data_IF_861836547651
#
_entry.id   IF_861836547651
#
_cell.length_a   1.000
_cell.length_b   1.000
_cell.length_c   1.000
_cell.angle_alpha   90.00
_cell.angle_beta   90.00
_cell.angle_gamma   90.00
#
_symmetry.space_group_name_H-M   'P 1'
#
loop_
_entity.id
_entity.type
_entity.pdbx_description
1 polymer ?
#
# COMPACT_ATOMS: atom_id res chain seq x y z
N UNK A 1 -11.55 7.78 -10.59
CA UNK A 1 -10.22 7.80 -9.72
C UNK A 1 -9.84 6.84 -9.02
N UNK A 2 -8.80 6.37 -8.65
CA UNK A 2 -8.11 5.15 -7.93
C UNK A 2 -7.71 6.04 -6.38
N UNK A 3 -9.03 5.86 -6.07
CA UNK A 3 -8.70 6.59 -4.77
C UNK A 3 -8.42 5.69 -3.42
N UNK A 4 -7.26 5.15 -3.01
CA UNK A 4 -6.77 4.71 -1.85
C UNK A 4 -6.48 5.81 -0.81
N UNK A 5 -6.92 6.15 -0.25
CA UNK A 5 -7.09 7.11 1.28
C UNK A 5 -5.49 7.41 1.63
N UNK A 6 -5.30 8.34 0.96
CA UNK A 6 -3.66 8.80 1.34
C UNK A 6 -3.21 8.33 2.35
N UNK A 7 -3.09 7.95 3.46
CA UNK A 7 -2.62 7.26 4.65
C UNK A 7 -1.88 6.47 3.96
N UNK A 8 -2.76 5.11 3.31
CA UNK A 8 -2.80 4.10 2.98
C UNK A 8 -1.53 3.56 1.19
N UNK A 9 -1.87 4.97 0.47
CA UNK A 9 -1.11 5.42 -0.66
C UNK A 9 0.12 5.54 -0.29
N UNK A 10 0.04 6.52 1.18
CA UNK A 10 1.84 7.08 1.37
C UNK A 10 2.77 5.60 1.90
N UNK A 11 1.98 5.07 2.39
CA UNK A 11 2.76 3.49 3.20
C UNK A 11 3.22 2.58 2.04
N UNK A 12 1.86 2.38 0.98
CA UNK A 12 2.76 1.33 -0.08
C UNK A 12 3.52 2.24 -1.18
N UNK A 13 3.37 2.97 -1.54
CA UNK A 13 4.53 3.93 -2.43
C UNK A 13 6.05 3.63 -1.37
N UNK A 14 5.89 4.22 -0.07
CA UNK A 14 7.02 4.36 0.28
C UNK A 14 7.57 2.79 0.73
N UNK A 15 6.86 1.70 0.51
CA UNK A 15 7.35 0.36 1.20
C UNK A 15 7.30 0.01 -0.44
N UNK A 16 6.05 -0.45 -1.20
CA UNK A 16 6.10 -1.46 -2.17
C UNK A 16 6.88 -0.68 -3.53
N UNK A 17 7.02 0.85 -3.56
CA UNK A 17 8.14 1.40 -4.65
C UNK A 17 8.72 1.97 -4.40
N UNK A 18 9.22 2.62 -3.19
CA UNK A 18 10.65 2.92 -2.67
C UNK A 18 11.54 2.25 -1.62
N UNK A 19 10.96 1.17 -1.49
CA UNK A 19 11.79 0.09 -0.69
C UNK A 19 12.29 0.43 0.88
N UNK A 20 11.43 1.59 1.54
CA UNK A 20 11.77 1.47 2.95
C UNK A 20 11.33 1.18 3.81
N UNK A 21 12.29 0.88 4.86
CA UNK A 21 12.06 -0.38 5.86
C UNK A 21 10.78 0.38 6.58
N UNK A 22 10.48 -0.49 7.63
CA UNK A 22 8.89 -0.47 8.14
C UNK A 22 9.22 0.82 9.38
N UNK A 23 10.45 0.82 10.03
CA UNK A 23 10.52 1.66 10.69
C UNK A 23 10.99 2.86 10.64
N UNK A 24 11.88 3.45 9.05
CA UNK A 24 11.77 4.74 8.58
C UNK A 24 10.17 5.29 8.06
N UNK A 25 10.21 4.57 7.81
CA UNK A 25 8.31 4.38 7.31
C UNK A 25 7.51 5.27 7.94
N UNK A 26 7.65 4.70 9.52
CA UNK A 26 7.00 5.12 10.89
C UNK A 26 7.15 6.34 11.46
N UNK A 27 8.66 6.89 10.92
CA UNK A 27 9.14 7.55 11.09
C UNK A 27 8.57 9.07 10.33
N UNK A 28 8.67 8.80 8.96
CA UNK A 28 8.37 9.85 7.82
C UNK A 28 6.76 9.87 7.92
N UNK A 29 5.88 9.05 8.26
CA UNK A 29 4.86 9.64 8.43
C UNK A 29 4.00 9.67 9.86
N UNK A 30 5.23 9.80 10.64
CA UNK A 30 4.45 10.41 11.94
C UNK A 30 3.59 8.77 12.85
N UNK A 31 4.05 7.58 12.35
CA UNK A 31 2.75 7.06 13.03
C UNK A 31 3.47 5.22 13.92
N UNK A 32 2.92 4.74 14.95
CA UNK A 32 3.16 3.30 15.36
C UNK A 32 4.08 2.04 13.73
N UNK A 33 4.95 1.62 14.44
CA UNK A 33 5.33 0.76 12.92
C UNK A 33 4.06 -0.29 13.11
N UNK A 34 3.20 -0.55 14.29
CA UNK A 34 2.44 -1.30 14.02
C UNK A 34 1.05 -1.20 13.01
N UNK A 35 1.15 0.22 12.84
CA UNK A 35 0.20 1.05 12.13
C UNK A 35 0.57 0.75 10.74
N UNK A 36 1.84 1.14 10.08
CA UNK A 36 2.60 0.71 8.96
C UNK A 36 2.02 -0.21 8.32
N UNK A 37 2.19 -1.65 9.02
CA UNK A 37 1.96 -2.95 8.91
C UNK A 37 0.44 -3.29 8.49
N UNK A 38 -0.44 -2.45 9.54
CA UNK A 38 -1.71 -2.59 9.20
C UNK A 38 -2.20 -1.94 8.06
N UNK A 39 -2.25 -0.45 7.49
CA UNK A 39 -2.21 -0.06 6.88
C UNK A 39 -1.66 -0.53 5.29
N UNK A 40 -0.45 -1.05 5.25
CA UNK A 40 0.13 -1.71 4.07
C UNK A 40 -0.23 -3.13 3.88
N UNK A 41 -0.78 -3.74 4.46
CA UNK A 41 -1.90 -4.94 4.58
C UNK A 41 -3.12 -4.67 3.87
N UNK A 42 -3.81 -3.61 4.32
CA UNK A 42 -5.20 -2.84 4.25
C UNK A 42 -5.19 -2.21 2.35
N UNK A 43 -4.32 -1.63 2.35
CA UNK A 43 -3.62 -1.06 1.08
C UNK A 43 -3.40 -2.43 -0.09
N UNK A 44 -2.53 -3.55 -0.09
CA UNK A 44 -2.49 -4.18 -0.89
C UNK A 44 -3.52 -5.22 -0.88
N UNK A 45 -4.31 -5.28 -0.02
CA UNK A 45 -6.02 -5.88 -0.44
C UNK A 45 -6.51 -5.59 -1.33
N UNK A 46 -6.82 -3.79 -1.23
CA UNK A 46 -7.41 -2.78 -1.72
C UNK A 46 -7.28 -2.84 -3.51
N UNK A 47 -5.87 -3.07 -3.29
CA UNK A 47 -5.10 -2.47 -4.74
C UNK A 47 -4.96 -4.56 -5.48
N UNK A 48 -5.29 -5.24 -4.65
CA UNK A 48 -5.59 -7.09 -4.98
C UNK A 48 -6.91 -6.64 -5.49
N UNK A 49 -7.97 -6.58 -5.02
CA UNK A 49 -9.50 -6.56 -5.54
C UNK A 49 -9.95 -5.81 -6.34
N UNK A 50 -8.88 -4.54 -6.71
CA UNK A 50 -9.34 -3.54 -8.08
C UNK A 50 -8.05 -4.08 -9.04
N UNK A 51 -7.07 -4.82 -9.32
CA UNK A 51 -6.66 -5.21 -10.08
C UNK A 51 -7.05 -6.51 -10.22
N UNK A 52 -7.71 -7.30 -9.78
CA UNK A 52 -8.04 -8.43 -10.49
C UNK A 52 -9.16 -9.09 -11.26
N UNK A 53 -9.95 -7.83 -11.64
CA UNK A 53 -10.57 -7.88 -12.86
C UNK A 53 -9.87 -7.52 -14.10
N UNK A 54 -8.46 -6.45 -13.80
CA UNK A 54 -7.84 -6.23 -15.25
C UNK A 54 -6.98 -7.31 -15.34
N UNK A 55 -6.52 -8.00 -14.39
CA UNK A 55 -5.22 -9.17 -14.61
C UNK A 55 -5.66 -10.37 -15.32
N UNK A 56 -7.97 -10.56 -14.96
CA UNK A 56 -8.43 -11.24 -15.46
C UNK A 56 -8.69 -10.89 -17.09
N UNK A 57 -8.43 -10.16 -17.35
CA UNK A 57 -8.73 -9.44 -18.91
C UNK A 57 -6.91 -9.99 -19.88
N UNK A 58 -6.47 -9.74 -19.09
CA UNK A 58 -5.05 -10.19 -19.55
C UNK A 58 -4.44 -11.84 -19.51
N UNK A 59 -5.54 -12.74 -20.76
CA UNK A 59 -4.92 -13.34 -20.63
C UNK A 59 -3.72 -13.66 -21.41
N UNK A 60 -2.24 -13.86 -21.39
CA UNK A 60 -1.15 -14.23 -21.97
C UNK A 60 -1.99 -14.99 -23.59
#
# INVERSE_FOLDING_TARGET
MLTLGEDLRRVIILSDIEGFPYGEIAEIIACPVGTVKSRLHRARRLLRDRLAPVLQGRRP
#
